data_IF_999620051026
#
_entry.id   IF_999620051026
#
_cell.length_a   1.000
_cell.length_b   1.000
_cell.length_c   1.000
_cell.angle_alpha   90.00
_cell.angle_beta   90.00
_cell.angle_gamma   90.00
#
_symmetry.space_group_name_H-M   'P 1'
#
loop_
_entity.id
_entity.type
_entity.pdbx_description
1 polymer ?
#
# COMPACT_ATOMS: atom_id res chain seq x y z
N UNK A 1 -38.78 4.63 61.65
CA UNK A 1 -37.92 3.28 61.38
C UNK A 1 -37.86 3.74 59.52
N UNK A 2 -39.53 2.98 59.40
CA UNK A 2 -39.57 2.34 57.67
C UNK A 2 -39.36 3.51 57.11
N UNK A 3 -40.08 5.00 57.17
CA UNK A 3 -39.96 6.05 56.49
C UNK A 3 -38.35 6.22 56.40
N UNK A 4 -37.82 6.82 57.35
CA UNK A 4 -36.35 6.93 57.14
C UNK A 4 -35.33 5.86 56.55
N UNK A 5 -35.71 4.50 56.59
CA UNK A 5 -34.98 3.66 55.86
C UNK A 5 -35.26 3.41 54.40
N UNK A 6 -36.44 4.03 53.97
CA UNK A 6 -36.70 4.33 52.59
C UNK A 6 -36.13 5.32 51.89
N UNK A 7 -35.98 6.41 52.50
CA UNK A 7 -35.52 8.00 52.41
C UNK A 7 -34.01 7.65 52.13
N UNK A 8 -33.01 6.33 52.93
CA UNK A 8 -31.99 6.19 52.65
C UNK A 8 -31.48 5.13 51.80
N UNK A 9 -32.31 4.23 51.43
CA UNK A 9 -32.43 3.63 50.32
C UNK A 9 -32.21 4.34 48.61
N UNK A 10 -33.31 5.33 49.22
CA UNK A 10 -33.34 5.76 47.49
C UNK A 10 -32.52 6.98 47.02
N UNK A 11 -31.87 7.59 48.57
CA UNK A 11 -30.82 8.37 48.21
C UNK A 11 -29.24 7.95 47.47
N UNK A 12 -29.56 6.45 48.30
CA UNK A 12 -28.46 5.49 47.81
C UNK A 12 -28.64 5.08 46.78
N UNK A 13 -29.48 4.89 45.86
CA UNK A 13 -29.83 4.60 44.60
C UNK A 13 -29.80 5.62 43.35
N UNK A 14 -30.09 6.58 44.20
CA UNK A 14 -29.93 8.01 43.24
C UNK A 14 -27.98 8.23 43.11
N UNK A 15 -27.53 8.19 43.89
CA UNK A 15 -25.93 8.40 43.83
C UNK A 15 -25.24 7.16 43.16
N UNK A 16 -26.21 6.13 43.22
CA UNK A 16 -25.48 4.87 41.80
C UNK A 16 -25.78 5.06 40.70
N UNK A 17 -27.24 5.95 40.22
CA UNK A 17 -27.49 6.12 38.69
C UNK A 17 -26.80 7.33 38.91
N UNK A 18 -26.48 7.95 39.20
CA UNK A 18 -25.56 9.55 38.83
C UNK A 18 -24.18 9.15 38.41
N UNK A 19 -23.67 8.18 39.61
CA UNK A 19 -22.19 7.66 39.16
C UNK A 19 -21.77 7.02 37.57
N UNK A 20 -23.59 6.05 37.21
CA UNK A 20 -23.17 5.34 36.33
C UNK A 20 -23.76 5.99 34.50
N UNK A 21 -23.99 7.27 35.00
CA UNK A 21 -24.13 8.40 34.58
C UNK A 21 -23.46 9.03 33.97
N UNK A 22 -22.66 9.79 34.71
CA UNK A 22 -20.96 10.03 35.03
C UNK A 22 -19.97 8.85 34.10
N UNK A 23 -20.29 7.92 34.44
CA UNK A 23 -19.46 6.74 33.86
C UNK A 23 -19.62 6.40 32.24
N UNK A 24 -20.87 6.23 32.14
CA UNK A 24 -21.26 6.78 30.57
C UNK A 24 -20.94 7.66 29.77
N UNK A 25 -21.09 9.13 30.46
CA UNK A 25 -20.70 10.21 29.14
C UNK A 25 -19.54 9.97 29.12
N UNK A 26 -18.52 9.88 29.96
CA UNK A 26 -16.71 9.34 29.86
C UNK A 26 -16.56 8.38 28.87
N UNK A 27 -17.50 6.99 28.94
CA UNK A 27 -17.32 5.86 28.09
C UNK A 27 -17.67 6.81 26.73
N UNK A 28 -18.22 7.34 26.59
CA UNK A 28 -19.42 7.81 25.39
C UNK A 28 -18.09 8.78 24.22
N UNK A 29 -17.38 9.69 25.46
CA UNK A 29 -16.64 10.36 25.08
C UNK A 29 -15.09 9.84 24.49
N UNK A 30 -14.89 9.12 25.18
CA UNK A 30 -13.77 8.21 24.93
C UNK A 30 -13.95 7.28 23.40
N UNK A 31 -15.41 6.70 23.23
CA UNK A 31 -15.91 5.91 22.38
C UNK A 31 -15.61 6.71 21.19
N UNK A 32 -15.93 8.23 20.98
CA UNK A 32 -16.39 8.35 20.22
C UNK A 32 -14.76 9.46 19.94
N UNK A 33 -13.79 9.53 20.45
CA UNK A 33 -12.34 10.17 20.20
C UNK A 33 -11.68 8.30 19.28
N UNK A 34 -11.98 7.57 20.12
CA UNK A 34 -11.15 5.98 19.30
C UNK A 34 -11.83 5.85 17.96
N UNK A 35 -12.99 6.11 17.91
CA UNK A 35 -13.80 6.27 16.57
C UNK A 35 -13.41 7.32 14.90
N UNK A 36 -12.74 8.41 15.80
CA UNK A 36 -12.36 9.59 15.04
C UNK A 36 -10.76 8.87 14.70
N UNK A 37 -10.52 8.96 15.59
CA UNK A 37 -8.64 8.32 15.22
C UNK A 37 -8.58 6.93 13.98
N UNK A 38 -9.93 5.53 14.23
CA UNK A 38 -9.87 5.36 13.31
C UNK A 38 -10.53 5.71 12.10
N UNK A 39 -11.12 7.02 12.15
CA UNK A 39 -11.30 7.71 10.26
C UNK A 39 -9.89 7.80 10.14
N UNK A 40 -9.39 8.33 10.97
CA UNK A 40 -7.81 8.96 10.46
C UNK A 40 -6.98 8.08 10.19
N UNK A 41 -6.75 6.81 10.66
CA UNK A 41 -5.76 5.75 10.53
C UNK A 41 -6.19 5.12 9.01
N UNK A 42 -7.52 4.64 9.11
CA UNK A 42 -8.47 4.79 7.39
C UNK A 42 -7.39 5.26 6.45
N UNK A 43 -8.03 6.66 6.80
CA UNK A 43 -7.38 7.38 5.31
C UNK A 43 -5.79 7.65 4.94
N UNK A 44 -5.24 7.42 6.32
CA UNK A 44 -3.58 7.38 6.44
C UNK A 44 -3.42 6.26 5.40
N UNK A 45 -3.60 4.74 6.03
CA UNK A 45 -3.69 3.49 5.43
C UNK A 45 -3.70 3.52 3.77
N UNK A 46 -4.67 4.29 3.94
CA UNK A 46 -5.10 4.31 2.59
C UNK A 46 -4.60 5.45 1.45
N UNK A 47 -3.94 6.66 1.94
CA UNK A 47 -2.46 7.34 1.13
C UNK A 47 -1.74 6.20 1.02
N UNK A 48 -1.12 5.69 1.94
CA UNK A 48 -0.04 4.89 1.61
C UNK A 48 -0.32 3.44 0.50
N UNK A 49 -1.12 2.92 0.49
CA UNK A 49 -1.64 1.69 -0.38
C UNK A 49 -1.70 2.97 -1.91
N UNK A 50 -2.35 4.02 -1.86
CA UNK A 50 -2.24 4.59 -3.29
C UNK A 50 -1.05 5.26 -3.56
N UNK A 51 0.01 5.37 -2.40
CA UNK A 51 1.13 5.30 -3.34
C UNK A 51 1.77 4.30 -3.68
N UNK A 52 1.60 2.95 -2.82
CA UNK A 52 2.17 1.65 -3.29
C UNK A 52 1.96 1.62 -5.17
N UNK A 53 0.62 1.78 -4.78
CA UNK A 53 0.16 1.60 -6.75
C UNK A 53 0.75 2.10 -7.56
N UNK A 54 1.11 3.88 -7.32
CA UNK A 54 1.50 4.46 -7.79
C UNK A 54 3.45 4.39 -8.74
N UNK A 55 4.10 3.34 -7.20
CA UNK A 55 5.25 3.04 -7.36
C UNK A 55 5.24 2.04 -8.01
N UNK A 56 4.27 0.97 -8.05
CA UNK A 56 4.52 -0.45 -8.67
C UNK A 56 4.83 -0.23 -10.39
N UNK A 57 3.94 0.93 -10.72
CA UNK A 57 4.17 1.20 -12.32
C UNK A 57 5.36 2.14 -12.92
N UNK A 58 5.61 2.69 -11.65
CA UNK A 58 7.08 3.18 -11.88
C UNK A 58 8.17 2.89 -12.16
N UNK A 59 8.32 1.87 -10.77
CA UNK A 59 9.38 0.38 -10.81
C UNK A 59 9.83 -0.81 -11.86
N UNK A 60 8.44 -0.24 -13.01
CA UNK A 60 8.37 -1.72 -13.90
C UNK A 60 9.33 -0.81 -15.22
N UNK A 61 10.14 -1.93 -15.43
CA UNK A 61 10.88 -1.68 -16.88
C UNK A 61 9.98 -1.70 -18.12
N UNK A 62 10.22 -1.27 -19.20
CA UNK A 62 9.07 -0.87 -20.37
C UNK A 62 9.49 -2.31 -21.59
N UNK A 63 10.35 -2.43 -21.22
CA UNK A 63 11.00 -3.73 -22.36
C UNK A 63 10.16 -5.11 -21.40
N UNK A 64 10.57 -5.70 -20.51
CA UNK A 64 10.46 -6.94 -19.72
C UNK A 64 9.04 -7.20 -18.86
N UNK A 65 8.37 -5.67 -18.46
CA UNK A 65 7.43 -5.36 -17.93
C UNK A 65 7.13 -5.80 -16.08
N UNK A 66 8.55 -6.18 -16.27
CA UNK A 66 8.54 -6.80 -14.18
C UNK A 66 9.08 -5.70 -13.72
N UNK A 67 8.98 -5.34 -12.54
CA UNK A 67 9.90 -4.87 -11.82
C UNK A 67 11.37 -4.61 -11.85
N UNK A 68 11.97 -3.38 -11.55
CA UNK A 68 13.44 -3.71 -12.39
C UNK A 68 14.40 -3.98 -11.39
N UNK A 69 15.17 -5.06 -12.52
CA UNK A 69 16.52 -5.80 -11.74
C UNK A 69 17.27 -4.87 -12.41
N UNK A 70 18.69 -4.36 -11.28
CA UNK A 70 19.69 -3.38 -11.56
C UNK A 70 19.26 -2.59 -13.01
N UNK A 71 18.83 -1.65 -12.63
CA UNK A 71 18.11 -0.57 -13.27
C UNK A 71 19.03 0.10 -14.28
N UNK A 72 19.48 0.68 -15.48
CA UNK A 72 20.16 1.26 -15.96
C UNK A 72 19.79 2.20 -17.00
N UNK A 73 19.81 3.84 -16.41
CA UNK A 73 19.40 4.85 -16.87
C UNK A 73 20.52 5.22 -18.11
N UNK A 74 19.49 5.23 -19.79
CA UNK A 74 19.85 5.92 -20.72
C UNK A 74 20.55 7.13 -21.17
N UNK A 75 21.71 7.73 -21.92
CA UNK A 75 22.23 8.91 -21.85
C UNK A 75 22.26 9.39 -23.16
N UNK A 76 21.49 10.44 -23.61
CA UNK A 76 20.81 11.76 -22.86
C UNK A 76 19.26 11.88 -22.41
N UNK A 77 19.01 10.57 -23.21
CA UNK A 77 17.36 10.99 -22.78
C UNK A 77 16.52 10.40 -21.50
N UNK A 78 17.17 9.54 -20.06
CA UNK A 78 17.15 9.15 -18.81
C UNK A 78 16.12 8.58 -19.41
N UNK A 79 15.52 7.83 -20.27
CA UNK A 79 14.62 6.31 -20.09
C UNK A 79 15.57 5.40 -19.33
N UNK A 80 15.03 4.31 -18.35
CA UNK A 80 15.22 3.80 -17.29
C UNK A 80 15.37 1.83 -18.17
N UNK A 81 15.84 1.17 -18.18
CA UNK A 81 15.67 0.03 -18.42
C UNK A 81 16.85 -1.24 -17.50
N UNK A 82 16.26 -2.67 -17.11
CA UNK A 82 17.05 -3.78 -16.11
C UNK A 82 18.33 -3.90 -17.04
N UNK A 83 19.81 -4.06 -16.42
CA UNK A 83 20.52 -3.98 -17.05
C UNK A 83 20.73 -5.30 -17.96
N UNK A 84 19.82 -6.71 -18.00
CA UNK A 84 19.24 -7.38 -18.81
C UNK A 84 18.87 -7.19 -19.80
N UNK A 85 18.08 -6.24 -20.05
CA UNK A 85 17.36 -5.67 -20.89
C UNK A 85 17.93 -5.20 -22.14
N UNK A 86 19.09 -4.48 -21.56
CA UNK A 86 20.18 -3.70 -23.02
C UNK A 86 20.62 -4.12 -24.15
N UNK A 87 21.44 -5.42 -23.84
CA UNK A 87 21.61 -6.15 -25.00
C UNK A 87 20.84 -6.80 -26.13
N UNK A 88 19.24 -6.61 -25.67
CA UNK A 88 18.82 -6.57 -26.73
C UNK A 88 18.02 -4.92 -27.49
N UNK A 89 18.87 -3.96 -27.22
CA UNK A 89 18.77 -2.72 -27.34
C UNK A 89 19.83 -2.35 -28.32
N UNK A 90 20.65 -2.66 -28.64
CA UNK A 90 22.24 -2.77 -29.50
C UNK A 90 21.35 -3.05 -31.44
N UNK A 91 21.96 -2.21 -31.96
CA UNK A 91 21.72 -2.07 -33.59
C UNK A 91 22.53 -3.08 -33.93
N UNK A 92 22.79 -4.32 -34.99
CA UNK A 92 23.90 -4.79 -35.49
C UNK A 92 25.11 -3.96 -35.60
N UNK A 93 24.56 -2.56 -35.50
CA UNK A 93 26.25 -1.33 -35.53
C UNK A 93 26.87 -0.97 -34.27
N UNK A 94 26.12 -2.15 -33.02
CA UNK A 94 26.58 -1.71 -31.82
C UNK A 94 26.35 -0.13 -31.68
N UNK A 95 24.92 0.17 -32.02
CA UNK A 95 24.66 1.78 -31.24
C UNK A 95 23.22 1.15 -30.58
N UNK A 96 23.54 2.00 -29.40
CA UNK A 96 22.35 1.84 -28.10
C UNK A 96 21.12 2.32 -28.82
N UNK A 97 20.21 2.04 -28.95
CA UNK A 97 18.98 3.01 -29.23
C UNK A 97 18.24 2.94 -27.96
N UNK A 98 17.21 3.64 -27.59
CA UNK A 98 15.93 3.71 -26.15
C UNK A 98 14.91 3.16 -26.85
N UNK A 99 14.55 2.30 -27.09
CA UNK A 99 12.99 1.99 -27.10
C UNK A 99 11.81 2.46 -26.63
N UNK A 100 11.82 3.05 -25.63
CA UNK A 100 10.80 4.33 -25.25
C UNK A 100 10.74 5.17 -26.25
N UNK A 101 12.02 6.11 -26.35
CA UNK A 101 11.66 7.58 -27.31
C UNK A 101 12.56 7.09 -28.39
N UNK A 102 13.54 6.27 -28.81
CA UNK A 102 14.13 6.02 -30.21
C UNK A 102 15.40 6.93 -30.38
N UNK A 103 15.69 7.29 -29.03
CA UNK A 103 16.93 8.34 -28.90
C UNK A 103 18.27 7.54 -29.22
N UNK A 104 19.05 8.16 -30.16
CA UNK A 104 20.77 6.92 -29.96
C UNK A 104 21.47 7.97 -28.82
N UNK A 105 21.75 6.99 -28.05
CA UNK A 105 22.33 6.83 -26.41
C UNK A 105 23.74 6.64 -26.75
N UNK A 106 24.42 7.85 -26.95
CA UNK A 106 26.06 7.90 -27.47
C UNK A 106 26.48 7.69 -26.07
N UNK A 107 26.33 8.59 -25.06
CA UNK A 107 27.12 8.13 -24.16
C UNK A 107 26.88 6.67 -23.26
N UNK A 108 25.99 5.99 -23.75
CA UNK A 108 25.66 4.40 -22.77
C UNK A 108 24.95 4.64 -21.38
N UNK A 109 24.58 4.27 -20.93
CA UNK A 109 23.99 3.71 -19.82
C UNK A 109 24.77 4.37 -18.00
N UNK A 110 24.06 4.53 -17.08
CA UNK A 110 24.88 4.37 -15.77
C UNK A 110 23.48 3.56 -14.67
N UNK A 111 24.15 2.61 -13.96
CA UNK A 111 23.36 2.28 -12.34
C UNK A 111 22.58 3.30 -12.07
N UNK A 112 21.09 3.07 -11.79
CA UNK A 112 20.08 4.03 -11.26
C UNK A 112 19.96 3.44 -9.52
N UNK A 113 20.58 3.82 -9.06
CA UNK A 113 20.04 3.25 -7.23
C UNK A 113 19.39 3.93 -6.93
N UNK A 114 18.48 5.11 -7.07
CA UNK A 114 17.30 5.43 -6.31
C UNK A 114 15.99 4.46 -7.20
N UNK A 115 15.98 4.22 -8.12
CA UNK A 115 15.13 3.32 -9.30
C UNK A 115 15.52 1.59 -8.17
N UNK A 116 16.51 1.45 -7.96
CA UNK A 116 17.11 0.29 -7.51
C UNK A 116 16.13 -0.18 -5.91
N UNK A 117 16.70 1.08 -5.23
CA UNK A 117 15.98 1.46 -3.58
C UNK A 117 14.26 1.03 -3.67
N UNK A 118 13.72 1.99 -4.98
CA UNK A 118 12.36 2.03 -5.22
C UNK A 118 11.68 0.43 -5.61
N UNK A 119 12.35 -0.34 -6.37
CA UNK A 119 12.35 -1.38 -6.94
C UNK A 119 12.19 -2.33 -5.79
N UNK A 120 13.43 -2.56 -5.14
CA UNK A 120 13.89 -3.54 -3.82
C UNK A 120 12.53 -3.41 -3.03
N UNK A 121 11.82 -1.82 -2.55
CA UNK A 121 10.80 -1.97 -1.86
C UNK A 121 9.53 -2.31 -2.22
N UNK A 122 9.44 -2.68 -3.41
CA UNK A 122 8.08 -3.23 -4.23
C UNK A 122 8.22 -4.74 -4.40
N UNK A 123 9.27 -5.34 -4.89
CA UNK A 123 9.98 -6.66 -4.76
C UNK A 123 9.27 -7.73 -2.95
N UNK A 124 9.82 -6.37 -2.42
CA UNK A 124 9.62 -7.33 -0.52
C UNK A 124 8.14 -6.87 -0.45
N UNK A 125 7.03 -6.95 -1.26
CA UNK A 125 5.55 -6.68 -0.79
C UNK A 125 4.78 -7.99 -1.91
N UNK A 126 5.41 -8.44 -2.89
CA UNK A 126 4.75 -9.71 -3.50
C UNK A 126 4.89 -11.36 -3.00
N UNK A 127 5.86 -10.61 -2.12
CA UNK A 127 5.95 -12.22 -1.41
C UNK A 127 4.98 -12.54 0.28
N UNK A 128 4.06 -11.63 0.04
CA UNK A 128 3.44 -11.75 1.78
C UNK A 128 1.85 -12.44 1.35
N UNK A 129 1.47 -12.34 -0.22
CA UNK A 129 -0.01 -12.98 -0.32
C UNK A 129 0.10 -14.12 -1.40
N UNK A 130 1.12 -14.58 -1.83
CA UNK A 130 0.95 -15.80 -3.00
C UNK A 130 1.17 -17.24 -2.50
N UNK A 131 1.45 -17.11 -1.31
CA UNK A 131 1.95 -18.80 -0.72
C UNK A 131 0.77 -19.64 0.46
N UNK A 132 -0.47 -18.85 0.39
CA UNK A 132 -1.29 -19.62 1.62
C UNK A 132 -2.94 -19.85 0.59
N UNK A 133 -2.83 -20.97 -0.65
CA UNK A 133 -4.08 -21.45 -0.83
C UNK A 133 -4.63 -22.81 -0.88
N UNK A 134 -4.46 -23.60 0.92
CA UNK A 134 -4.90 -24.75 1.02
C UNK A 134 -5.99 -24.56 2.10
N UNK A 135 -7.19 -24.42 1.91
CA UNK A 135 -8.14 -24.85 2.69
C UNK A 135 -9.65 -23.71 3.04
N UNK A 136 -10.52 -23.73 2.52
CA UNK A 136 -11.96 -23.70 3.23
C UNK A 136 -12.67 -22.34 3.56
N UNK A 137 -13.92 -22.52 3.25
CA UNK A 137 -14.69 -21.41 3.90
C UNK A 137 -15.35 -20.28 4.17
N UNK A 138 -16.27 -20.37 3.34
CA UNK A 138 -17.41 -19.14 3.33
C UNK A 138 -17.45 -17.74 4.18
N UNK A 139 -17.03 -16.63 3.54
CA UNK A 139 -16.73 -15.59 4.54
C UNK A 139 -16.95 -14.35 3.58
N UNK A 140 -17.69 -13.90 2.64
CA UNK A 140 -18.07 -12.47 1.87
C UNK A 140 -17.69 -11.04 2.34
N UNK A 141 -16.54 -11.13 2.03
CA UNK A 141 -16.12 -9.28 1.73
C UNK A 141 -15.34 -8.90 0.25
N UNK A 142 -15.38 -8.74 -0.88
CA UNK A 142 -15.29 -9.51 -2.09
C UNK A 142 -15.26 -7.51 -2.03
N UNK A 143 -13.56 -7.50 -2.09
CA UNK A 143 -12.63 -6.48 -3.02
C UNK A 143 -12.30 -6.89 -4.10
N UNK A 144 -12.80 -7.57 -4.94
CA UNK A 144 -11.75 -8.02 -6.01
C UNK A 144 -11.60 -7.02 -6.82
N UNK A 145 -10.12 -6.55 -6.68
CA UNK A 145 -9.62 -5.83 -7.92
C UNK A 145 -9.09 -6.57 -9.49
N UNK A 146 -9.78 -6.71 -9.84
CA UNK A 146 -9.80 -7.31 -11.22
C UNK A 146 -8.91 -7.18 -12.21
N UNK A 147 -7.50 -8.59 -11.70
CA UNK A 147 -6.66 -8.44 -12.10
C UNK A 147 -7.03 -8.71 -13.82
N UNK A 148 -6.98 -7.85 -15.04
CA UNK A 148 -7.48 -8.35 -16.57
C UNK A 148 -6.10 -8.88 -16.73
N UNK A 149 -6.36 -9.73 -17.17
CA UNK A 149 -5.74 -11.00 -18.05
C UNK A 149 -5.53 -10.62 -19.31
N UNK A 150 -4.70 -9.86 -19.88
CA UNK A 150 -4.04 -9.60 -21.31
C UNK A 150 -3.71 -10.89 -21.48
N UNK A 151 -4.89 -11.58 -22.10
CA UNK A 151 -4.26 -12.85 -23.00
C UNK A 151 -3.57 -12.61 -24.23
N UNK A 152 -2.52 -12.94 -24.32
CA UNK A 152 -1.53 -12.54 -25.61
C UNK A 152 -2.17 -13.51 -26.56
N UNK A 153 -2.27 -12.76 -27.74
CA UNK A 153 -2.61 -13.55 -29.41
C UNK A 153 -3.29 -14.88 -29.22
#
# INVERSE_FOLDING_TARGET
>A
MLAVNATRTISATWMRIRRTEEEMEDLYFHARGLFSAIKLTIVAVGNVMGFHASLELESTCKRCFYIFESPRTLWPCGHTFCQQCLPFMFTEQGELICEECGSLCEVGYTPNLALELVASYQSMQHTDYDDDDDDDGDGEISCVVQRRSIERC
#
